data_IF_684433371872
#
_entry.id   IF_684433371872
#
_cell.length_a   1.000
_cell.length_b   1.000
_cell.length_c   1.000
_cell.angle_alpha   90.00
_cell.angle_beta   90.00
_cell.angle_gamma   90.00
#
_symmetry.space_group_name_H-M   'P 1'
#
loop_
_entity.id
_entity.type
_entity.pdbx_description
1 polymer ?
#
# COMPACT_ATOMS: atom_id res chain seq x y z
N UNK A 1 -8.07 10.30 20.80
CA UNK A 1 -7.83 9.20 22.32
C UNK A 1 -6.41 8.84 22.04
N UNK A 2 -5.83 8.17 22.74
CA UNK A 2 -4.55 8.06 22.88
C UNK A 2 -4.62 6.71 21.88
N UNK A 3 -5.40 5.67 22.48
CA UNK A 3 -5.05 4.29 21.45
C UNK A 3 -5.73 4.43 19.92
N UNK A 4 -6.26 5.37 19.95
CA UNK A 4 -6.36 6.04 18.40
C UNK A 4 -5.38 6.52 17.67
N UNK A 5 -4.56 7.68 18.27
CA UNK A 5 -3.38 8.25 17.56
C UNK A 5 -2.46 7.29 17.46
N UNK A 6 -2.69 6.23 18.85
CA UNK A 6 -0.86 5.13 18.39
C UNK A 6 -2.03 4.15 17.52
N UNK A 7 -2.81 3.70 17.30
CA UNK A 7 -3.01 2.80 16.01
C UNK A 7 -2.87 3.76 14.53
N UNK A 8 -3.01 4.91 14.58
CA UNK A 8 -2.68 5.93 13.34
C UNK A 8 -1.40 5.84 13.30
N UNK A 9 -0.57 5.81 14.22
CA UNK A 9 0.61 5.87 14.01
C UNK A 9 1.40 4.55 13.37
N UNK A 10 0.81 3.52 13.77
CA UNK A 10 1.34 2.26 13.43
C UNK A 10 0.68 1.88 11.74
N UNK A 11 -0.42 2.43 11.79
CA UNK A 11 -1.04 2.66 10.30
C UNK A 11 0.06 3.29 9.39
N UNK A 12 0.53 4.32 9.69
CA UNK A 12 1.30 5.44 8.74
C UNK A 12 3.11 4.92 8.98
N UNK A 13 2.96 3.73 9.84
CA UNK A 13 4.64 2.91 9.60
C UNK A 13 4.39 1.74 8.73
N UNK A 14 3.27 0.88 8.44
CA UNK A 14 2.88 -0.05 7.48
C UNK A 14 2.68 0.45 6.15
N UNK A 15 2.08 1.87 6.02
CA UNK A 15 1.67 2.49 4.76
C UNK A 15 2.71 2.48 4.12
N UNK A 16 4.09 3.37 5.29
CA UNK A 16 5.61 3.40 4.50
C UNK A 16 6.05 2.59 4.03
N UNK A 17 6.28 1.49 5.26
CA UNK A 17 6.41 0.18 4.91
C UNK A 17 6.32 -0.48 2.75
N UNK A 18 4.92 -0.44 3.08
CA UNK A 18 4.33 -0.78 2.09
C UNK A 18 4.73 -0.05 0.59
N UNK A 19 4.54 1.28 0.91
CA UNK A 19 5.03 1.83 -0.16
C UNK A 19 6.78 1.72 -0.34
N UNK A 20 7.41 2.04 0.88
CA UNK A 20 8.80 1.17 0.10
C UNK A 20 9.05 0.42 -0.23
N UNK A 21 8.58 -0.26 -0.20
CA UNK A 21 8.55 -2.57 -0.56
C UNK A 21 8.06 -2.09 -2.16
N UNK A 22 6.80 -1.80 -2.30
CA UNK A 22 6.38 -1.87 -3.70
C UNK A 22 7.27 -0.55 -4.52
N UNK A 23 7.84 0.40 -3.99
CA UNK A 23 8.87 1.44 -4.74
C UNK A 23 9.88 0.41 -5.29
N UNK A 24 10.82 0.04 -4.10
CA UNK A 24 11.54 -0.69 -4.33
C UNK A 24 11.78 -1.82 -5.27
N UNK A 25 10.52 -2.54 -5.16
CA UNK A 25 10.45 -3.98 -6.34
C UNK A 25 10.43 -3.23 -7.53
N UNK A 26 9.22 -2.39 -7.63
CA UNK A 26 9.43 -1.55 -8.93
C UNK A 26 10.81 -1.22 -9.98
N UNK A 27 11.46 -0.60 -8.61
CA UNK A 27 12.95 -0.13 -9.27
C UNK A 27 13.65 -1.28 -9.57
N UNK A 28 13.58 -2.24 -8.99
CA UNK A 28 14.57 -3.14 -8.86
C UNK A 28 14.20 -4.08 -10.21
N UNK A 29 12.72 -3.95 -10.79
CA UNK A 29 12.48 -4.36 -11.97
C UNK A 29 12.65 -3.69 -13.11
N UNK A 30 13.19 -2.83 -13.19
CA UNK A 30 13.50 -1.80 -14.08
C UNK A 30 14.90 -1.73 -14.18
N UNK A 31 15.25 -1.45 -15.57
CA UNK A 31 16.54 -1.70 -16.36
C UNK A 31 17.94 -0.22 -15.80
N UNK A 32 16.59 0.85 -15.40
CA UNK A 32 17.12 2.51 -15.41
C UNK A 32 16.15 3.18 -15.10
N UNK A 33 16.99 4.47 -14.03
CA UNK A 33 16.16 5.24 -13.33
C UNK A 33 15.38 5.96 -14.27
N UNK A 34 15.52 6.14 -15.11
CA UNK A 34 15.15 6.90 -16.83
C UNK A 34 13.35 6.13 -16.58
N UNK A 35 13.73 4.49 -16.78
CA UNK A 35 12.70 3.81 -16.86
C UNK A 35 11.45 3.93 -15.27
N UNK A 36 12.04 3.55 -14.28
CA UNK A 36 11.54 3.85 -13.18
C UNK A 36 10.61 4.62 -12.55
N UNK A 37 11.19 5.86 -12.81
CA UNK A 37 10.38 6.78 -12.96
C UNK A 37 8.90 7.34 -13.11
N UNK A 38 8.87 7.44 -14.20
CA UNK A 38 7.35 7.17 -14.82
C UNK A 38 6.31 5.94 -14.57
N UNK A 39 7.36 4.84 -14.35
CA UNK A 39 5.95 3.38 -14.14
C UNK A 39 5.99 3.62 -12.92
N UNK A 40 7.07 4.06 -11.83
CA UNK A 40 6.61 3.60 -10.46
C UNK A 40 5.19 5.04 -10.44
N UNK A 41 5.02 6.43 -11.14
CA UNK A 41 4.18 7.23 -10.69
C UNK A 41 3.02 7.16 -11.11
N UNK A 42 3.32 6.22 -12.46
CA UNK A 42 2.37 5.69 -12.76
C UNK A 42 1.33 4.96 -12.13
N UNK A 43 2.41 3.98 -11.49
CA UNK A 43 1.57 2.75 -11.17
C UNK A 43 1.26 3.24 -9.70
N UNK A 44 1.52 4.49 -9.34
CA UNK A 44 1.48 4.82 -7.99
C UNK A 44 -0.41 5.17 -8.18
N UNK A 45 0.02 6.28 -9.22
CA UNK A 45 -1.35 6.98 -9.77
C UNK A 45 -2.69 5.72 -9.96
N UNK A 46 -2.32 4.87 -10.37
CA UNK A 46 -3.73 3.81 -10.91
C UNK A 46 -4.15 3.38 -9.39
N UNK A 47 -3.44 2.60 -8.64
CA UNK A 47 -3.27 2.14 -7.35
C UNK A 47 -4.19 2.94 -6.34
N UNK A 48 -3.68 4.33 -6.47
CA UNK A 48 -4.59 5.78 -5.87
C UNK A 48 -5.91 5.96 -6.42
N UNK A 49 -6.10 5.34 -7.56
CA UNK A 49 -7.30 5.98 -8.34
C UNK A 49 -8.41 4.74 -7.82
N UNK A 50 -7.86 3.49 -8.06
CA UNK A 50 -8.65 2.40 -7.61
C UNK A 50 -8.60 1.99 -6.41
N UNK A 51 -7.92 2.63 -5.59
CA UNK A 51 -7.97 1.97 -3.97
C UNK A 51 -8.57 3.43 -3.26
N UNK A 52 -9.46 4.15 -3.87
CA UNK A 52 -10.17 5.82 -3.32
C UNK A 52 -9.49 6.81 -2.61
N UNK A 53 -8.10 6.71 -2.96
CA UNK A 53 -7.65 7.78 -2.07
C UNK A 53 -7.47 8.72 -3.04
N UNK A 54 -8.30 9.25 -4.48
CA UNK A 54 -8.64 10.18 -5.56
C UNK A 54 -9.80 10.38 -5.20
N UNK A 55 -10.56 9.60 -4.75
CA UNK A 55 -12.01 9.37 -4.76
C UNK A 55 -12.66 8.83 -3.75
N UNK A 56 -13.54 8.90 -3.06
CA UNK A 56 -14.32 8.39 -2.29
C UNK A 56 -14.60 6.99 -2.59
N UNK A 57 -14.31 5.47 -1.88
CA UNK A 57 -14.79 4.34 -1.82
C UNK A 57 -16.06 4.02 -1.90
N UNK A 58 -17.02 4.96 -1.41
CA UNK A 58 -18.51 4.84 -1.33
C UNK A 58 -19.69 5.65 -2.14
N UNK A 59 -18.63 6.28 -3.20
CA UNK A 59 -19.06 6.94 -4.26
C UNK A 59 -19.17 5.91 -5.93
N UNK A 60 -18.10 4.58 -5.27
CA UNK A 60 -17.68 3.90 -6.88
C UNK A 60 -18.44 2.80 -6.86
N UNK A 61 -19.12 2.96 -8.15
CA UNK A 61 -19.02 1.33 -8.65
C UNK A 61 -18.90 0.19 -7.54
N UNK A 62 -19.81 -0.83 -7.25
CA UNK A 62 -19.68 -2.00 -6.39
C UNK A 62 -18.25 -2.87 -7.13
N UNK A 63 -18.01 -2.95 -8.29
CA UNK A 63 -16.80 -3.55 -9.16
C UNK A 63 -15.87 -2.73 -9.00
N UNK A 64 -15.63 -1.33 -9.22
CA UNK A 64 -14.28 -1.04 -9.04
C UNK A 64 -14.17 -0.91 -7.03
N UNK A 65 -15.11 -0.99 -6.12
CA UNK A 65 -14.79 -1.07 -5.18
C UNK A 65 -14.11 -2.45 -4.73
N UNK A 66 -14.59 -3.90 -5.45
CA UNK A 66 -14.20 -4.83 -5.14
C UNK A 66 -12.49 -5.09 -5.79
N UNK A 67 -12.34 -4.49 -7.15
CA UNK A 67 -11.34 -4.22 -7.49
C UNK A 67 -10.08 -3.47 -6.64
N UNK A 68 -10.27 -2.34 -5.88
CA UNK A 68 -9.82 -1.97 -4.94
C UNK A 68 -8.69 -2.01 -4.42
N UNK A 69 -9.86 -3.58 -3.28
CA UNK A 69 -8.80 -4.32 -2.49
C UNK A 69 -7.25 -4.45 -2.69
N UNK A 70 -7.52 -5.03 -4.37
CA UNK A 70 -5.73 -5.47 -4.72
C UNK A 70 -4.88 -4.89 -4.71
N UNK A 71 -5.33 -3.29 -3.89
CA UNK A 71 -3.94 -1.89 -3.73
C UNK A 71 -4.33 -2.05 -2.69
N UNK A 72 -2.96 -1.84 -2.12
CA UNK A 72 -2.94 -1.27 -1.26
C UNK A 72 -3.53 -0.01 -0.38
N UNK A 73 -3.75 0.51 -1.16
CA UNK A 73 -4.19 2.33 -0.97
C UNK A 73 -5.98 1.92 -0.34
N UNK A 74 -6.32 1.04 -0.63
CA UNK A 74 -7.73 0.51 -0.61
C UNK A 74 -7.88 0.19 1.38
N UNK A 75 -6.48 -0.90 1.65
CA UNK A 75 -6.48 -1.46 2.70
C UNK A 75 -6.08 0.38 4.04
N UNK A 76 -5.37 0.70 3.21
CA UNK A 76 -5.07 1.95 3.97
C UNK A 76 -6.23 3.03 3.92
N UNK A 77 -7.08 3.26 3.42
CA UNK A 77 -7.92 4.40 3.18
C UNK A 77 -9.11 3.43 4.65
N UNK A 78 -9.58 2.45 4.06
CA UNK A 78 -10.44 1.82 5.06
C UNK A 78 -9.82 1.73 6.38
N UNK A 79 -8.52 1.32 6.59
CA UNK A 79 -7.90 1.03 8.12
C UNK A 79 -8.06 2.63 8.77
N UNK A 80 -7.64 3.76 7.95
CA UNK A 80 -8.13 5.16 8.54
C UNK A 80 -9.68 4.99 9.00
N UNK A 81 -10.05 5.05 8.04
CA UNK A 81 -11.46 5.59 7.95
C UNK A 81 -12.09 4.79 9.47
N UNK A 82 -11.61 3.33 9.61
CA UNK A 82 -11.97 2.72 10.40
C UNK A 82 -11.47 3.10 12.13
N UNK A 83 -10.25 3.42 12.42
CA UNK A 83 -9.78 4.39 13.37
C UNK A 83 -10.09 5.21 13.42
N UNK A 84 -10.14 6.54 12.85
CA UNK A 84 -10.07 7.90 13.00
C UNK A 84 -11.82 8.14 12.54
N UNK A 85 -12.31 7.80 11.48
CA UNK A 85 -13.51 8.39 11.57
C UNK A 85 -14.57 7.67 12.35
N UNK A 86 -14.84 6.54 12.19
CA UNK A 86 -15.49 5.55 13.15
C UNK A 86 -15.32 5.36 14.69
N UNK A 87 -13.83 5.39 15.00
CA UNK A 87 -13.16 5.03 16.54
C UNK A 87 -13.56 3.52 16.88
N UNK A 88 -13.52 2.60 15.58
CA UNK A 88 -13.67 1.39 15.83
C UNK A 88 -12.58 0.36 15.64
N UNK A 89 -12.12 -0.20 16.32
CA UNK A 89 -10.86 -1.37 16.90
C UNK A 89 -11.35 -2.90 16.03
N UNK A 90 -11.30 -3.20 14.95
CA UNK A 90 -12.35 -4.38 14.24
C UNK A 90 -11.53 -4.87 13.73
N UNK A 91 -11.59 -6.17 13.38
CA UNK A 91 -10.79 -7.66 12.31
C UNK A 91 -10.88 -6.64 11.54
N UNK A 92 -11.57 -5.86 10.70
CA UNK A 92 -10.63 -5.33 9.45
C UNK A 92 -9.51 -4.45 9.74
N UNK A 93 -9.61 -3.75 10.77
CA UNK A 93 -8.19 -2.94 10.91
C UNK A 93 -7.49 -4.14 10.90
N UNK A 94 -6.76 -5.02 11.51
CA UNK A 94 -5.98 -5.88 11.93
C UNK A 94 -5.95 -6.80 10.38
N UNK A 95 -6.56 -7.09 9.74
CA UNK A 95 -6.53 -7.65 8.26
C UNK A 95 -5.77 -6.76 7.23
N UNK A 96 -6.26 -4.98 7.55
CA UNK A 96 -5.25 -3.92 6.71
C UNK A 96 -3.97 -3.96 7.28
N UNK A 97 -3.86 -3.83 8.67
CA UNK A 97 -2.79 -4.46 8.67
C UNK A 97 -1.67 -5.62 8.39
N UNK A 98 -2.33 -6.76 8.02
CA UNK A 98 -1.58 -7.36 7.62
C UNK A 98 -1.56 -7.59 6.42
N UNK A 99 -2.10 -6.80 5.63
CA UNK A 99 -2.41 -7.12 4.10
C UNK A 99 -1.03 -5.10 3.48
N UNK A 100 -1.36 -4.79 4.73
CA UNK A 100 -0.50 -3.56 4.25
C UNK A 100 1.63 -3.73 4.92
N UNK A 101 1.41 -4.46 5.94
CA UNK A 101 2.72 -5.03 6.55
C UNK A 101 3.11 -6.32 5.57
N UNK A 102 2.43 -7.54 5.29
CA UNK A 102 2.26 -8.41 4.20
C UNK A 102 3.07 -7.80 2.31
N UNK A 103 2.23 -7.15 1.71
CA UNK A 103 2.75 -6.38 0.71
C UNK A 103 4.17 -5.40 0.96
N UNK A 104 4.16 -4.54 2.03
CA UNK A 104 5.78 -4.04 2.02
C UNK A 104 6.74 -4.91 2.40
N UNK A 105 6.36 -5.98 3.20
CA UNK A 105 7.87 -7.16 3.21
C UNK A 105 7.79 -8.03 2.16
N UNK A 106 6.42 -8.13 1.49
CA UNK A 106 6.39 -9.27 0.27
C UNK A 106 7.82 -8.21 -0.95
N UNK A 107 7.09 -7.14 -1.29
CA UNK A 107 8.11 -5.67 -1.85
C UNK A 107 9.57 -5.84 -1.37
N UNK A 108 9.69 -5.49 -0.66
CA UNK A 108 10.89 -5.85 0.54
C UNK A 108 11.74 -6.86 0.12
N UNK A 109 11.68 -8.51 0.27
CA UNK A 109 12.16 -9.13 -0.53
C UNK A 109 12.01 -9.71 -1.71
N UNK A 110 11.31 -9.40 -2.30
CA UNK A 110 11.44 -9.23 -3.66
C UNK A 110 12.51 -8.37 -4.44
N UNK A 111 12.56 -7.26 -3.76
CA UNK A 111 13.48 -6.15 -4.27
C UNK A 111 15.39 -6.82 -3.92
N UNK A 112 15.60 -7.11 -2.46
CA UNK A 112 16.58 -7.96 -1.90
C UNK A 112 17.27 -9.00 -3.18
N UNK A 113 15.63 -10.08 -3.39
CA UNK A 113 16.07 -11.15 -3.96
C UNK A 113 16.61 -10.95 -5.71
N UNK A 114 16.34 -9.62 -6.31
CA UNK A 114 16.69 -9.11 -7.27
C UNK A 114 17.92 -8.34 -7.68
N UNK A 115 17.76 -7.48 -6.71
CA UNK A 115 18.96 -6.96 -6.52
C UNK A 115 20.47 -8.27 -6.23
N UNK A 116 20.28 -9.08 -5.57
CA UNK A 116 21.16 -10.93 -5.43
C UNK A 116 21.60 -11.43 -6.72
N UNK A 117 20.15 -11.29 -7.31
CA UNK A 117 20.45 -12.13 -8.65
C UNK A 117 21.43 -11.06 -10.00
N UNK A 118 21.16 -9.77 -10.00
CA UNK A 118 22.15 -8.94 -10.40
C UNK A 118 23.41 -8.54 -9.78
N UNK A 119 23.70 -8.88 -8.40
CA UNK A 119 24.92 -9.09 -8.32
C UNK A 119 25.47 -10.13 -8.49
N UNK A 120 25.12 -11.52 -8.88
CA UNK A 120 25.42 -12.55 -8.61
C UNK A 120 25.93 -13.00 -10.51
N UNK A 121 25.36 -11.49 -11.58
CA UNK A 121 25.39 -11.79 -13.09
C UNK A 121 27.22 -11.25 -13.43
#
# INVERSE_FOLDING_TARGET
SVWQAAAAILTAALVALCAAGLALALTAACRSREQAQPLTTFVALLLAALGGSMAPRFLMPEAFRALGWITPHAWAVETYQALIWRGDFNAGVLAGWAALGGVGLAGLALAVMMEQRRAAR
#
